data_IF_805749615293
#
_entry.id   IF_805749615293
#
_cell.length_a   1.000
_cell.length_b   1.000
_cell.length_c   1.000
_cell.angle_alpha   90.00
_cell.angle_beta   90.00
_cell.angle_gamma   90.00
#
_symmetry.space_group_name_H-M   'P 1'
#
loop_
_entity.id
_entity.type
_entity.pdbx_description
1 polymer ?
#
# COMPACT_ATOMS: atom_id res chain seq x y z
N UNK A 1 36.76 47.47 -22.03
CA UNK A 1 35.20 46.99 -20.76
C UNK A 1 35.20 45.88 -20.10
N UNK A 2 35.69 45.50 -19.25
CA UNK A 2 35.58 43.57 -18.86
C UNK A 2 34.99 43.73 -17.82
N UNK A 3 33.67 42.69 -18.59
CA UNK A 3 32.40 42.51 -17.62
C UNK A 3 32.95 41.22 -16.10
N UNK A 4 33.08 42.24 -15.31
CA UNK A 4 33.32 40.94 -14.06
C UNK A 4 32.06 40.60 -13.52
N UNK A 5 31.51 39.57 -13.83
CA UNK A 5 30.56 38.29 -13.25
C UNK A 5 30.97 37.63 -12.53
N UNK A 6 32.22 38.27 -11.66
CA UNK A 6 32.38 37.42 -10.38
C UNK A 6 31.07 36.85 -9.27
N UNK A 7 30.25 36.10 -9.58
CA UNK A 7 29.35 35.33 -8.96
C UNK A 7 30.18 35.23 -7.33
N UNK A 8 29.75 35.49 -6.09
CA UNK A 8 30.19 35.16 -5.40
C UNK A 8 29.18 33.93 -4.73
N UNK A 9 29.79 33.13 -5.13
CA UNK A 9 29.33 31.44 -4.68
C UNK A 9 29.95 31.39 -3.65
N UNK A 10 29.61 31.52 -2.26
CA UNK A 10 30.30 30.81 -1.08
C UNK A 10 30.30 29.57 -1.39
N UNK A 11 31.47 29.19 -1.33
CA UNK A 11 31.19 27.63 -1.82
C UNK A 11 31.34 26.77 -0.40
N UNK A 12 31.09 27.06 1.10
CA UNK A 12 30.27 26.40 1.67
C UNK A 12 29.05 26.14 2.09
N UNK A 13 28.01 26.48 1.33
CA UNK A 13 26.67 25.93 1.21
C UNK A 13 26.43 25.13 0.57
N UNK A 14 26.76 24.14 -0.50
CA UNK A 14 26.63 23.23 -1.29
C UNK A 14 27.20 21.98 -1.06
N UNK A 15 27.16 21.35 -0.43
CA UNK A 15 27.60 19.31 -0.45
C UNK A 15 27.14 19.32 -1.88
N UNK A 16 27.55 18.55 -2.72
CA UNK A 16 27.54 17.72 -3.77
C UNK A 16 28.35 16.99 -3.90
N UNK A 17 27.78 15.89 -4.00
CA UNK A 17 28.57 14.46 -4.49
C UNK A 17 29.51 14.41 -5.39
N UNK A 18 30.05 13.75 -5.12
CA UNK A 18 31.97 13.42 -6.54
C UNK A 18 31.10 12.71 -7.42
N UNK A 19 31.41 12.92 -8.39
CA UNK A 19 31.31 12.55 -9.76
C UNK A 19 31.20 10.46 -10.06
N UNK A 20 32.27 10.15 -9.27
CA UNK A 20 32.29 8.71 -8.61
C UNK A 20 31.80 7.97 -8.34
N UNK A 21 31.09 8.76 -6.59
CA UNK A 21 30.20 8.19 -5.85
C UNK A 21 28.88 8.55 -6.44
N UNK A 22 28.48 9.47 -7.27
CA UNK A 22 27.26 9.28 -8.46
C UNK A 22 27.18 8.28 -8.80
N UNK A 23 28.61 7.90 -10.24
CA UNK A 23 28.68 6.85 -11.10
C UNK A 23 28.71 5.55 -10.38
N UNK A 24 29.12 5.12 -8.87
CA UNK A 24 29.44 4.13 -8.68
C UNK A 24 27.79 3.64 -8.13
N UNK A 25 27.09 4.78 -7.83
CA UNK A 25 25.47 4.61 -7.49
C UNK A 25 24.64 4.31 -8.40
N UNK A 26 25.18 4.36 -9.86
CA UNK A 26 24.26 4.44 -11.12
C UNK A 26 24.89 3.29 -11.59
N UNK A 27 26.10 2.72 -11.51
CA UNK A 27 26.04 1.41 -12.15
C UNK A 27 26.10 -0.01 -11.48
N UNK A 28 25.82 -0.11 -9.85
CA UNK A 28 25.89 -1.01 -9.65
C UNK A 28 24.17 -0.99 -9.39
N UNK A 29 23.31 -1.81 -9.98
CA UNK A 29 21.70 -1.99 -10.20
C UNK A 29 21.90 -3.37 -8.44
N UNK A 30 21.15 -2.92 -7.82
CA UNK A 30 21.32 -3.91 -6.77
C UNK A 30 20.30 -5.37 -7.67
N UNK A 31 20.99 -6.02 -6.96
CA UNK A 31 20.35 -7.66 -7.68
C UNK A 31 18.96 -7.80 -6.89
N UNK A 32 17.88 -8.03 -7.92
CA UNK A 32 16.50 -8.14 -7.32
C UNK A 32 16.49 -9.40 -5.80
N UNK A 33 15.94 -9.28 -4.93
CA UNK A 33 15.43 -9.98 -4.32
C UNK A 33 14.96 -11.38 -4.78
N UNK A 34 14.60 -12.65 -4.19
CA UNK A 34 13.96 -14.00 -4.35
C UNK A 34 12.14 -13.27 -4.68
N UNK A 35 12.08 -12.32 -3.54
CA UNK A 35 10.52 -12.25 -3.40
C UNK A 35 10.25 -10.95 -4.48
N UNK A 36 11.06 -10.08 -5.11
CA UNK A 36 11.40 -9.27 -5.87
C UNK A 36 11.30 -10.02 -7.55
N UNK A 37 11.93 -10.87 -7.63
CA UNK A 37 11.88 -11.59 -8.77
C UNK A 37 10.30 -12.66 -8.62
N UNK A 38 10.32 -12.90 -7.58
CA UNK A 38 8.46 -13.94 -7.60
C UNK A 38 7.30 -12.53 -8.11
N UNK A 39 7.75 -11.32 -7.57
CA UNK A 39 6.77 -10.78 -7.97
C UNK A 39 6.66 -10.36 -8.94
N UNK A 40 7.83 -10.25 -10.18
CA UNK A 40 7.94 -9.86 -11.31
C UNK A 40 7.24 -10.98 -12.03
N UNK A 41 7.49 -12.16 -12.10
CA UNK A 41 6.93 -13.40 -12.54
C UNK A 41 5.41 -13.50 -12.26
N UNK A 42 5.04 -13.33 -11.37
CA UNK A 42 3.49 -13.04 -11.23
C UNK A 42 2.59 -12.04 -11.72
N UNK A 43 3.44 -10.40 -12.11
CA UNK A 43 2.88 -9.90 -13.02
C UNK A 43 2.95 -10.11 -14.47
N UNK A 44 3.46 -11.11 -14.95
CA UNK A 44 3.54 -11.89 -16.36
C UNK A 44 2.54 -12.44 -16.53
N UNK A 45 1.78 -13.10 -15.61
CA UNK A 45 0.50 -13.46 -15.48
C UNK A 45 -0.87 -12.77 -16.18
N UNK A 46 -1.48 -12.71 -17.15
CA UNK A 46 -2.45 -11.84 -17.32
C UNK A 46 -3.81 -11.92 -16.58
N UNK A 47 -4.15 -10.86 -15.78
CA UNK A 47 -4.86 -10.53 -14.93
C UNK A 47 -4.36 -10.44 -13.28
N UNK A 48 -3.42 -10.00 -13.57
CA UNK A 48 -2.50 -9.85 -11.84
C UNK A 48 -2.10 -8.35 -12.08
N UNK A 49 -3.28 -7.63 -10.96
CA UNK A 49 -2.80 -6.20 -10.59
C UNK A 49 -1.20 -6.40 -9.72
N UNK A 50 -0.98 -5.07 -9.70
CA UNK A 50 0.41 -4.46 -8.80
C UNK A 50 -0.02 -5.35 -7.67
N UNK A 51 -1.24 -4.89 -7.32
CA UNK A 51 -1.50 -4.85 -5.65
C UNK A 51 -1.78 -6.48 -4.86
N UNK A 52 -2.73 -7.32 -6.49
CA UNK A 52 -2.68 -8.55 -5.84
C UNK A 52 -1.46 -9.43 -5.90
N UNK A 53 -0.50 -9.16 -6.73
CA UNK A 53 1.03 -9.35 -6.06
C UNK A 53 1.55 -9.19 -5.16
N UNK A 54 1.06 -7.70 -4.62
CA UNK A 54 2.22 -7.51 -3.71
C UNK A 54 1.60 -7.91 -2.16
N UNK A 55 -0.11 -7.95 -2.64
CA UNK A 55 -0.50 -8.92 -1.27
C UNK A 55 -0.34 -10.61 -1.18
N UNK A 56 -0.16 -11.05 -2.18
CA UNK A 56 0.45 -12.55 -2.71
C UNK A 56 1.98 -12.90 -2.18
N UNK A 57 2.78 -11.70 -2.37
CA UNK A 57 3.99 -11.79 -1.56
C UNK A 57 4.21 -11.45 -0.23
N UNK A 58 3.38 -10.74 0.51
CA UNK A 58 3.38 -10.73 1.53
C UNK A 58 3.22 -11.79 2.44
N UNK A 59 1.79 -12.76 2.04
CA UNK A 59 1.77 -14.28 2.56
C UNK A 59 2.72 -14.97 2.58
N UNK A 60 3.03 -15.29 0.63
CA UNK A 60 4.02 -15.80 0.40
C UNK A 60 4.94 -15.44 -0.80
N UNK A 61 6.39 -15.19 0.44
CA UNK A 61 7.49 -14.39 -0.28
C UNK A 61 7.63 -15.05 -1.28
N UNK A 62 7.99 -16.13 -1.30
CA UNK A 62 8.77 -17.25 -2.54
C UNK A 62 7.78 -18.38 -2.99
N UNK A 63 8.07 -18.89 -4.20
CA UNK A 63 7.60 -19.62 -4.93
C UNK A 63 7.33 -21.22 -4.31
N UNK A 64 8.50 -21.22 -3.30
CA UNK A 64 8.62 -22.82 -2.63
C UNK A 64 7.82 -22.75 -1.31
N UNK A 65 7.34 -21.11 -1.15
CA UNK A 65 6.00 -21.08 0.17
C UNK A 65 5.28 -20.97 -0.19
N UNK A 66 4.85 -20.85 -1.23
CA UNK A 66 3.26 -21.00 -2.35
C UNK A 66 3.35 -22.11 -2.29
N UNK A 67 4.12 -22.77 -3.30
CA UNK A 67 3.97 -24.48 -3.07
C UNK A 67 3.63 -25.47 -1.94
N UNK A 68 4.41 -25.04 -1.12
CA UNK A 68 4.39 -25.76 0.23
C UNK A 68 2.74 -25.54 0.81
N UNK A 69 2.10 -24.30 0.80
CA UNK A 69 0.84 -24.17 1.22
C UNK A 69 -0.14 -25.10 0.37
N UNK A 70 0.42 -24.70 -1.31
CA UNK A 70 -0.98 -25.84 -2.41
C UNK A 70 -0.82 -27.23 -1.52
N UNK A 71 0.46 -27.53 -1.38
CA UNK A 71 0.19 -29.00 -1.13
C UNK A 71 -0.11 -29.35 0.46
N UNK A 72 -0.25 -28.68 1.24
CA UNK A 72 -1.30 -28.25 2.64
C UNK A 72 -2.52 -28.70 2.11
N UNK A 73 -3.26 -27.92 1.15
CA UNK A 73 -4.78 -27.99 0.79
C UNK A 73 -5.06 -29.58 0.46
N UNK A 74 -6.05 -29.93 0.90
CA UNK A 74 -6.47 -31.60 0.80
C UNK A 74 -7.27 -31.77 -0.77
N UNK A 75 -7.36 -30.32 -1.27
CA UNK A 75 -8.81 -30.47 -2.57
C UNK A 75 -8.09 -29.28 -3.46
N UNK A 76 -9.11 -29.51 -4.67
CA UNK A 76 -8.83 -28.56 -5.59
C UNK A 76 -9.33 -27.07 -5.29
N UNK A 77 -10.48 -27.21 -4.47
CA UNK A 77 -11.68 -26.34 -4.22
C UNK A 77 -10.88 -25.48 -3.33
N UNK A 78 -10.23 -26.21 -2.02
CA UNK A 78 -9.37 -25.53 -1.44
C UNK A 78 -8.30 -24.84 -1.85
N UNK A 79 -7.72 -25.23 -2.68
CA UNK A 79 -6.82 -24.35 -3.10
C UNK A 79 -7.15 -22.84 -3.98
N UNK A 80 -7.94 -23.78 -5.05
CA UNK A 80 -8.87 -22.16 -5.27
C UNK A 80 -8.97 -21.33 -4.14
N UNK A 81 -9.75 -21.85 -3.55
CA UNK A 81 -10.29 -20.41 -2.34
C UNK A 81 -9.05 -19.57 -1.43
N UNK A 82 -7.93 -20.43 -0.95
CA UNK A 82 -6.54 -19.97 -0.41
C UNK A 82 -5.92 -18.86 -1.55
N UNK A 83 -6.25 -18.94 -2.69
CA UNK A 83 -5.73 -17.58 -3.57
C UNK A 83 -6.92 -16.58 -3.83
N UNK A 84 -8.11 -16.86 -3.31
CA UNK A 84 -9.55 -16.01 -3.70
C UNK A 84 -9.41 -15.26 -2.64
N UNK A 85 -9.15 -15.76 -1.82
CA UNK A 85 -8.99 -15.16 -0.49
C UNK A 85 -7.90 -13.64 -0.15
N UNK A 86 -7.01 -13.65 -1.01
CA UNK A 86 -5.94 -12.78 -0.86
C UNK A 86 -6.75 -11.85 -2.21
N UNK A 87 -7.11 -12.02 -3.06
CA UNK A 87 -7.66 -11.04 -4.00
C UNK A 87 -8.91 -10.14 -3.25
N UNK A 88 -9.52 -11.26 -2.33
CA UNK A 88 -10.78 -10.17 -1.43
C UNK A 88 -9.96 -9.48 -0.80
N UNK A 89 -8.93 -9.70 0.11
CA UNK A 89 -8.78 -8.21 0.87
C UNK A 89 -8.02 -7.46 -0.25
N UNK A 90 -7.38 -7.36 -1.54
CA UNK A 90 -7.08 -5.92 -2.19
C UNK A 90 -8.68 -5.04 -2.92
N UNK A 91 -9.52 -6.28 -3.04
CA UNK A 91 -10.40 -5.19 -3.43
C UNK A 91 -11.09 -4.52 -1.96
N UNK A 92 -11.51 -5.32 -0.93
CA UNK A 92 -11.19 -4.24 0.15
C UNK A 92 -10.54 -3.31 0.10
N UNK A 93 -9.03 -3.36 0.07
CA UNK A 93 -8.73 -2.41 0.01
C UNK A 93 -8.73 -0.99 -0.61
N UNK A 94 -9.05 -1.66 -2.09
CA UNK A 94 -9.54 -0.47 -3.02
C UNK A 94 -10.87 0.31 -2.89
N UNK A 95 -11.63 -0.61 -2.25
CA UNK A 95 -13.04 0.45 -1.82
C UNK A 95 -12.46 1.31 -0.74
N UNK A 96 -11.70 0.95 0.47
CA UNK A 96 -11.54 1.46 1.59
C UNK A 96 -10.50 2.80 1.06
N UNK A 97 -9.56 2.63 0.08
CA UNK A 97 -8.85 3.89 -0.33
C UNK A 97 -9.93 4.57 -1.00
N UNK A 98 -10.94 4.39 -1.98
CA UNK A 98 -11.89 4.86 -2.83
C UNK A 98 -13.01 6.04 -1.55
N UNK A 99 -13.04 5.28 -0.86
CA UNK A 99 -14.02 6.03 0.51
C UNK A 99 -13.03 7.18 1.37
N UNK A 100 -11.65 6.68 1.15
CA UNK A 100 -10.80 7.90 1.90
C UNK A 100 -10.41 9.23 0.95
N UNK A 101 -10.38 8.75 0.04
CA UNK A 101 -10.06 10.07 -1.04
C UNK A 101 -11.24 10.91 -1.28
N UNK A 102 -12.81 10.19 -1.56
CA UNK A 102 -13.46 11.01 -0.93
C UNK A 102 -13.83 11.71 0.12
N UNK A 103 -13.81 11.24 1.12
CA UNK A 103 -13.39 11.86 2.61
C UNK A 103 -12.81 13.57 3.03
N UNK A 104 -11.73 12.80 1.54
CA UNK A 104 -10.47 14.14 1.95
C UNK A 104 -10.81 15.14 0.59
N UNK A 105 -11.39 15.03 -0.29
CA UNK A 105 -12.31 15.38 -1.34
C UNK A 105 -13.06 16.63 -0.76
N UNK A 106 -14.02 15.71 0.22
CA UNK A 106 -15.10 16.51 0.81
C UNK A 106 -14.57 17.80 2.05
N UNK A 107 -14.10 17.09 2.29
CA UNK A 107 -13.10 17.70 3.97
C UNK A 107 -12.34 19.00 2.78
N UNK A 108 -11.94 18.81 1.96
CA UNK A 108 -10.84 19.79 0.87
C UNK A 108 -12.27 20.73 0.42
N UNK A 109 -13.64 19.90 0.19
CA UNK A 109 -14.63 21.25 -0.32
C UNK A 109 -15.13 22.40 0.53
N UNK A 110 -15.18 21.13 1.90
CA UNK A 110 -15.36 22.22 2.99
C UNK A 110 -14.43 23.40 3.76
N UNK A 111 -13.42 22.86 3.39
CA UNK A 111 -12.30 24.06 3.63
C UNK A 111 -12.66 25.02 2.59
N UNK A 112 -12.78 24.78 1.48
CA UNK A 112 -12.78 25.73 0.58
C UNK A 112 -14.07 26.63 0.56
N UNK A 113 -15.06 25.98 1.18
CA UNK A 113 -16.24 26.72 1.17
C UNK A 113 -16.30 27.16 2.62
N UNK A 114 -15.74 27.19 3.37
CA UNK A 114 -15.43 28.56 4.63
C UNK A 114 -14.70 29.48 4.46
N UNK A 115 -14.04 29.71 3.39
CA UNK A 115 -13.21 30.76 2.76
C UNK A 115 -14.53 31.69 1.86
N UNK A 116 -15.46 31.48 1.57
CA UNK A 116 -16.55 31.96 1.29
C UNK A 116 -17.43 32.24 2.37
N UNK A 117 -17.55 32.24 3.49
CA UNK A 117 -18.28 32.80 4.56
C UNK A 117 -19.81 32.34 4.44
N UNK A 118 -20.17 30.83 4.30
CA UNK A 118 -21.69 30.28 4.25
C UNK A 118 -21.30 29.65 5.66
N UNK A 119 -22.35 30.42 6.34
CA UNK A 119 -22.29 29.65 7.59
C UNK A 119 -22.64 27.84 7.73
N UNK A 120 -21.95 27.64 8.99
CA UNK A 120 -21.88 25.97 9.19
C UNK A 120 -23.30 25.35 9.54
N UNK A 121 -23.74 24.06 8.82
CA UNK A 121 -24.35 23.14 9.20
C UNK A 121 -23.54 22.08 9.95
N UNK A 122 -24.14 22.16 11.28
CA UNK A 122 -23.70 20.73 12.11
C UNK A 122 -24.15 19.66 12.61
N UNK A 123 -23.83 19.27 11.04
CA UNK A 123 -24.56 17.67 10.85
C UNK A 123 -23.08 16.66 10.49
N UNK A 124 -22.45 16.13 10.98
CA UNK A 124 -21.76 14.97 11.03
C UNK A 124 -21.05 14.99 11.76
N UNK A 125 -20.67 14.72 12.92
CA UNK A 125 -20.17 13.88 13.93
C UNK A 125 -20.42 12.71 14.73
N UNK A 126 -21.47 11.88 14.87
CA UNK A 126 -22.31 10.63 15.08
C UNK A 126 -21.79 9.79 14.46
N UNK A 127 -21.18 10.11 12.90
CA UNK A 127 -20.47 8.54 11.78
C UNK A 127 -18.97 7.86 12.65
N UNK A 128 -18.73 8.61 13.24
CA UNK A 128 -17.24 7.87 13.58
C UNK A 128 -17.99 6.91 14.95
N UNK A 129 -18.58 7.24 15.80
CA UNK A 129 -19.08 6.21 16.75
C UNK A 129 -19.78 5.01 16.28
N UNK A 130 -20.32 5.17 15.25
CA UNK A 130 -20.75 3.34 14.34
C UNK A 130 -19.86 3.30 13.51
N UNK A 131 -19.03 3.53 12.98
CA UNK A 131 -18.03 2.70 12.41
C UNK A 131 -16.79 2.34 13.48
N UNK A 132 -16.93 2.61 14.81
CA UNK A 132 -15.88 1.94 15.49
C UNK A 132 -16.76 1.16 15.93
N UNK A 133 -17.73 0.91 16.59
CA UNK A 133 -18.44 -0.10 16.85
C UNK A 133 -19.20 -1.32 16.35
N UNK A 134 -18.76 -0.72 14.87
CA UNK A 134 -19.08 -2.14 13.82
C UNK A 134 -17.87 -2.59 13.70
N UNK A 135 -16.59 -1.68 13.54
CA UNK A 135 -15.15 -2.59 13.88
C UNK A 135 -14.89 -3.45 14.78
N UNK A 136 -15.17 -2.86 15.93
CA UNK A 136 -15.02 -4.04 16.96
C UNK A 136 -15.95 -5.40 17.47
N UNK A 137 -16.95 -5.23 16.62
CA UNK A 137 -17.88 -6.14 16.32
C UNK A 137 -17.11 -7.58 15.19
N UNK A 138 -16.73 -7.00 14.59
CA UNK A 138 -15.94 -7.53 13.38
C UNK A 138 -14.84 -8.21 14.21
N UNK A 139 -13.88 -7.50 14.80
CA UNK A 139 -12.36 -7.85 15.89
C UNK A 139 -12.83 -8.87 16.67
N UNK A 140 -13.89 -8.68 17.37
CA UNK A 140 -14.39 -9.70 18.81
C UNK A 140 -14.72 -11.06 17.46
N UNK A 141 -15.62 -10.84 16.90
CA UNK A 141 -15.71 -11.79 15.81
C UNK A 141 -14.89 -13.00 14.99
N UNK A 142 -13.46 -12.80 14.69
CA UNK A 142 -12.24 -13.44 14.61
C UNK A 142 -12.05 -13.84 15.61
N UNK A 143 -11.83 -13.33 16.42
CA UNK A 143 -11.60 -13.98 17.75
C UNK A 143 -12.11 -15.11 18.29
N UNK A 144 -13.43 -14.99 18.48
CA UNK A 144 -14.14 -16.50 18.69
C UNK A 144 -13.91 -17.82 17.46
N UNK A 145 -13.98 -17.19 16.25
CA UNK A 145 -14.14 -17.85 15.27
C UNK A 145 -12.37 -18.89 15.24
N UNK A 146 -11.74 -18.50 15.98
CA UNK A 146 -10.29 -18.69 16.20
C UNK A 146 -10.08 -19.80 17.05
N UNK A 147 -10.43 -19.48 18.51
CA UNK A 147 -10.58 -20.05 19.35
C UNK A 147 -11.25 -21.60 19.05
N UNK A 148 -12.61 -21.43 18.24
CA UNK A 148 -12.88 -22.51 18.80
C UNK A 148 -12.19 -23.55 17.51
N UNK A 149 -10.99 -23.25 16.91
CA UNK A 149 -10.20 -24.00 15.97
C UNK A 149 -8.91 -24.80 16.75
N UNK A 150 -8.81 -24.64 18.06
CA UNK A 150 -8.04 -25.45 19.08
C UNK A 150 -8.66 -26.07 20.10
N UNK A 151 -9.58 -27.18 19.71
CA UNK A 151 -10.42 -27.58 20.29
C UNK A 151 -10.66 -28.97 19.59
#
# INVERSE_FOLDING_TARGET
>A
MSNNYRTSFNDSDHYVMTFESFNSGIVKSKPPTVKEMFARALMQIAGMSVDNVLALTEVHPTPSKLLEAYNKCLNEKERKLMLASIKKITNYMQEANRNTDLILQAQKILKDADLLGLQSLDVITDSSSTISTTIDKYILNEHLINTSRDL
#
